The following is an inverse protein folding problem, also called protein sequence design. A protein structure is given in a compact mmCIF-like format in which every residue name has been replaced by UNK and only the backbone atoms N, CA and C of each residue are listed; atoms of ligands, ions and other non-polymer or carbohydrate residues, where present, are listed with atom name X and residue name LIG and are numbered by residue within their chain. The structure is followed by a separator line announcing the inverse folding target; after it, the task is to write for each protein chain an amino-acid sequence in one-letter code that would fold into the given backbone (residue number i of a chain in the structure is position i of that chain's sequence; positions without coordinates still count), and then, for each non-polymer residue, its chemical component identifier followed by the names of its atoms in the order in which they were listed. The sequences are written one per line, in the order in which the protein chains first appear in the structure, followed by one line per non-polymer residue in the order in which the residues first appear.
data_IF_109538612568
#
_entry.id   IF_109538612568
#
_cell.length_a   1.000
_cell.length_b   1.000
_cell.length_c   1.000
_cell.angle_alpha   90.00
_cell.angle_beta   90.00
_cell.angle_gamma   90.00
#
_symmetry.space_group_name_H-M   'P 1'
#
loop_
_entity.id
_entity.type
_entity.pdbx_description
1 polymer ?
#
# COMPACT_ATOMS: atom_id res chain seq x y z
N UNK A 1 -7.26 -3.20 -4.82
CA UNK A 1 -7.68 -1.90 -4.73
C UNK A 1 -8.26 -0.81 -6.18
N UNK A 2 -7.91 -2.35 -7.08
CA UNK A 2 -8.60 -1.40 -8.63
C UNK A 2 -10.28 -1.37 -8.63
N UNK A 3 -10.87 -1.64 -7.55
CA UNK A 3 -12.51 -1.96 -7.45
C UNK A 3 -13.11 -0.86 -7.10
N UNK A 4 -14.67 -0.16 -7.47
CA UNK A 4 -15.29 0.56 -7.57
C UNK A 4 -14.81 2.28 -7.12
N UNK A 5 -14.20 2.69 -8.47
CA UNK A 5 -13.72 3.81 -8.86
C UNK A 5 -12.37 4.18 -8.17
N UNK A 6 -11.76 3.52 -7.31
CA UNK A 6 -10.50 4.09 -6.60
C UNK A 6 -9.62 4.28 -7.18
N UNK A 7 -9.30 3.79 -8.52
CA UNK A 7 -7.97 3.95 -9.75
C UNK A 7 -8.09 5.22 -9.99
N UNK A 8 -9.27 6.12 -10.63
CA UNK A 8 -9.77 7.64 -10.81
C UNK A 8 -9.60 7.99 -9.53
N UNK A 9 -9.58 7.87 -8.40
CA UNK A 9 -9.63 9.00 -7.27
C UNK A 9 -7.86 8.81 -6.94
N UNK A 10 -7.02 7.65 -7.35
CA UNK A 10 -6.21 7.89 -6.82
C UNK A 10 -5.31 8.57 -8.07
N UNK A 11 -5.70 8.70 -9.73
CA UNK A 11 -5.24 9.70 -10.55
C UNK A 11 -5.36 10.99 -10.35
N UNK A 12 -6.67 11.43 -9.28
CA UNK A 12 -7.38 12.46 -9.24
C UNK A 12 -5.91 13.41 -8.56
N UNK A 13 -5.34 12.83 -7.80
CA UNK A 13 -4.11 13.38 -6.76
C UNK A 13 -2.80 13.96 -7.46
N UNK A 14 -3.00 13.85 -8.76
CA UNK A 14 -1.76 14.35 -9.61
C UNK A 14 -2.49 15.34 -10.93
N UNK A 15 -3.71 15.61 -10.29
CA UNK A 15 -4.71 15.98 -11.65
C UNK A 15 -5.21 15.98 -12.40
N UNK A 16 -5.16 14.01 -12.49
CA UNK A 16 -5.92 12.97 -14.04
C UNK A 16 -7.04 12.71 -13.42
N UNK A 17 -7.67 12.12 -14.08
CA UNK A 17 -9.37 11.35 -13.93
C UNK A 17 -9.52 10.08 -14.35
N UNK A 18 -8.33 9.00 -15.56
CA UNK A 18 -8.68 8.48 -16.26
C UNK A 18 -7.68 7.24 -15.33
N UNK A 19 -8.64 6.15 -15.04
CA UNK A 19 -8.59 5.06 -14.60
C UNK A 19 -6.98 4.30 -14.86
N UNK A 20 -7.02 3.92 -16.19
CA UNK A 20 -5.31 3.79 -16.22
C UNK A 20 -4.18 4.84 -15.80
N UNK A 21 -4.50 5.99 -16.68
CA UNK A 21 -3.66 6.86 -15.22
C UNK A 21 -3.77 6.37 -13.87
N UNK A 22 -4.29 6.35 -13.16
CA UNK A 22 -4.21 6.14 -11.62
C UNK A 22 -3.75 4.52 -11.63
N UNK A 23 -4.01 3.83 -12.86
CA UNK A 23 -3.53 2.57 -12.02
C UNK A 23 -1.72 2.62 -12.18
N UNK A 24 -1.23 3.27 -13.55
CA UNK A 24 0.13 3.44 -13.64
C UNK A 24 0.52 4.32 -12.08
N UNK A 25 -0.21 5.52 -11.29
CA UNK A 25 0.30 6.28 -10.42
C UNK A 25 0.37 5.31 -9.45
N UNK A 26 -0.68 4.55 -9.09
CA UNK A 26 -0.48 3.39 -7.96
C UNK A 26 0.43 2.38 -7.83
N UNK A 27 1.01 1.80 -9.20
CA UNK A 27 1.93 1.08 -9.26
C UNK A 27 3.03 1.78 -9.06
N UNK A 28 3.75 2.79 -9.35
CA UNK A 28 5.22 3.52 -8.50
C UNK A 28 4.63 3.79 -7.57
N UNK A 29 3.92 4.59 -7.14
CA UNK A 29 3.56 4.52 -5.78
C UNK A 29 3.80 3.34 -4.39
N UNK A 30 3.66 2.00 -5.02
CA UNK A 30 3.44 0.94 -4.39
C UNK A 30 4.78 0.31 -4.73
N UNK A 31 5.65 0.43 -6.00
CA UNK A 31 7.46 0.58 -5.84
C UNK A 31 7.95 1.35 -4.88
N UNK A 32 7.34 2.08 -4.65
CA UNK A 32 8.22 2.88 -4.11
C UNK A 32 7.63 2.30 -2.36
N UNK A 33 6.54 2.20 -2.05
CA UNK A 33 6.47 2.01 -0.83
C UNK A 33 7.48 0.43 -0.16
N UNK A 34 7.44 -0.27 -1.08
CA UNK A 34 7.70 -2.04 -1.22
C UNK A 34 8.99 -1.59 -1.14
N UNK A 35 10.04 -0.89 -1.79
CA UNK A 35 10.96 -0.61 -1.89
C UNK A 35 11.43 -0.12 0.04
N UNK A 36 10.73 0.98 0.46
CA UNK A 36 10.59 1.98 1.45
C UNK A 36 11.10 0.72 2.70
N UNK A 37 9.92 -0.88 2.71
CA UNK A 37 10.12 -2.07 3.66
C UNK A 37 11.31 -2.25 3.63
N UNK A 38 11.69 -2.67 2.39
CA UNK A 38 12.52 -4.13 1.73
C UNK A 38 13.93 -3.98 1.81
N UNK A 39 14.03 -2.86 1.50
CA UNK A 39 15.58 -1.93 1.59
C UNK A 39 16.16 -1.82 2.79
N UNK A 40 15.61 -0.69 3.81
CA UNK A 40 16.25 -0.29 4.65
C UNK A 40 16.05 -1.47 5.86
N UNK A 41 14.97 -2.28 5.54
CA UNK A 41 14.25 -3.73 6.57
C UNK A 41 14.79 -4.58 6.37
N UNK A 42 15.49 -5.22 5.54
CA UNK A 42 15.75 -6.13 5.42
C UNK A 42 15.43 -7.54 6.12
N UNK A 43 16.36 -6.89 7.48
CA UNK A 43 17.03 -7.57 8.33
C UNK A 43 15.81 -8.12 9.48
N UNK A 44 14.28 -7.24 9.25
CA UNK A 44 13.36 -7.65 9.98
C UNK A 44 12.41 -8.89 9.11
N UNK A 45 13.02 -9.24 8.10
CA UNK A 45 12.23 -10.16 6.94
C UNK A 45 13.11 -11.18 6.86
N UNK A 46 13.22 -11.78 8.46
CA UNK A 46 14.10 -12.91 7.93
C UNK A 46 13.48 -14.63 8.09
N UNK A 47 12.08 -14.05 8.17
CA UNK A 47 11.51 -15.82 8.10
C UNK A 47 9.70 -15.25 7.73
N UNK A 48 9.16 -16.31 7.22
CA UNK A 48 7.42 -16.24 6.43
C UNK A 48 6.58 -15.06 7.74
N UNK A 49 6.72 -16.23 8.88
CA UNK A 49 6.06 -15.73 10.40
C UNK A 49 6.22 -14.45 10.34
N UNK A 50 7.48 -14.00 10.99
CA UNK A 50 7.79 -13.03 11.12
C UNK A 50 7.54 -12.12 10.10
N UNK A 51 8.10 -12.20 8.86
CA UNK A 51 8.53 -11.49 7.52
C UNK A 51 6.47 -11.20 7.33
N UNK A 52 5.54 -11.85 7.86
CA UNK A 52 4.09 -11.64 7.36
C UNK A 52 3.58 -10.69 8.61
N UNK A 53 4.16 -10.90 10.01
CA UNK A 53 3.23 -9.71 10.65
C UNK A 53 4.26 -8.45 10.28
N UNK A 54 5.31 -8.17 10.15
CA UNK A 54 5.90 -7.27 9.70
C UNK A 54 5.54 -6.67 8.38
N UNK A 55 5.18 -7.31 7.22
CA UNK A 55 4.17 -7.07 5.97
C UNK A 55 2.92 -6.46 6.81
N UNK A 56 2.16 -7.27 7.44
CA UNK A 56 0.72 -6.86 7.92
C UNK A 56 0.81 -5.24 8.29
N UNK A 57 1.65 -5.23 9.18
CA UNK A 57 1.68 -3.87 10.41
C UNK A 57 2.29 -2.64 9.36
N UNK A 58 3.01 -2.75 8.23
CA UNK A 58 3.76 -2.15 7.39
C UNK A 58 2.26 -1.64 6.56
N UNK A 59 1.26 -2.79 6.12
CA UNK A 59 0.32 -2.54 5.20
C UNK A 59 -0.39 -1.40 6.09
N UNK A 60 -1.26 -2.32 7.59
CA UNK A 60 -1.88 -1.00 7.89
C UNK A 60 -1.27 -0.16 8.23
N UNK A 61 0.03 0.64 8.35
CA UNK A 61 0.59 1.91 9.27
C UNK A 61 0.44 2.68 7.44
N UNK A 62 -0.07 2.01 6.27
CA UNK A 62 0.24 2.76 4.91
C UNK A 62 -1.19 2.86 4.45
N UNK A 63 -2.14 2.23 4.66
CA UNK A 63 -3.72 2.27 4.79
C UNK A 63 -4.41 3.28 5.95
N UNK A 64 -3.20 3.65 7.28
CA UNK A 64 -3.45 4.99 7.87
C UNK A 64 -2.83 5.96 6.79
N UNK A 65 -1.55 6.44 6.70
CA UNK A 65 -1.25 8.00 5.94
C UNK A 65 -1.40 7.57 4.67
N UNK A 66 -1.77 6.99 3.70
CA UNK A 66 -2.31 6.97 1.99
C UNK A 66 -3.67 7.09 2.34
N UNK A 67 -4.74 6.02 2.66
CA UNK A 67 -5.92 6.05 2.35
C UNK A 67 -6.85 7.25 3.49
N UNK A 68 -6.42 7.28 4.75
CA UNK A 68 -7.07 8.28 5.29
C UNK A 68 -6.28 9.74 6.03
N UNK A 69 -5.43 9.92 5.44
CA UNK A 69 -4.74 11.59 5.94
C UNK A 69 -4.41 11.95 4.48
N UNK A 70 -3.29 11.53 3.47
CA UNK A 70 -3.01 11.55 2.62
C UNK A 70 -3.57 12.04 1.46
N UNK A 71 -4.77 10.99 1.05
CA UNK A 71 -5.55 11.26 -0.17
C UNK A 71 -6.52 12.37 0.28
N UNK A 72 -7.06 12.23 1.35
CA UNK A 72 -8.46 13.08 1.82
C UNK A 72 -7.65 14.48 2.18
N UNK A 73 -6.60 14.36 2.60
CA UNK A 73 -5.70 15.86 3.11
C UNK A 73 -5.61 16.47 1.19
N UNK A 74 -5.59 15.73 0.18
CA UNK A 74 -4.99 16.58 -1.12
C UNK A 74 -6.21 16.46 -1.69
N UNK A 75 -7.41 16.07 -1.39
CA UNK A 75 -8.57 15.90 -2.26
C UNK A 75 -9.42 16.90 -1.79
N UNK A 76 -8.97 17.45 -0.43
CA UNK A 76 -10.51 18.22 0.46
C UNK A 76 -11.12 17.34 0.78
N UNK A 77 -10.95 16.27 1.81
CA UNK A 77 -12.25 15.12 2.13
C UNK A 77 -11.76 15.01 3.25
N UNK A 78 -12.85 14.66 4.38
CA UNK A 78 -12.47 14.81 5.77
C UNK A 78 -11.44 13.57 6.08
N UNK A 79 -10.45 13.86 7.10
CA UNK A 79 -9.10 12.84 7.49
C UNK A 79 -10.05 12.17 8.19
N UNK A 80 -9.24 10.83 8.41
CA UNK A 80 -9.71 9.39 9.64
C UNK A 80 -11.21 8.90 9.33
N UNK A 81 -11.62 9.11 8.24
CA UNK A 81 -12.91 8.65 7.31
C UNK A 81 -12.80 7.37 7.69
N UNK A 82 -13.95 6.91 8.46
CA UNK A 82 -13.85 5.51 8.61
C UNK A 82 -15.33 5.10 7.98
N UNK A 83 -15.50 4.39 6.20
CA UNK A 83 -16.57 3.80 5.90
C UNK A 83 -15.96 2.43 5.10
N UNK A 84 -17.00 2.07 4.65
CA UNK A 84 -16.65 0.82 3.83
C UNK A 84 -15.92 0.89 2.82
N UNK A 85 -15.77 2.12 2.45
CA UNK A 85 -14.45 1.88 1.51
C UNK A 85 -13.23 1.63 1.88
N UNK A 86 -12.95 2.84 3.50
CA UNK A 86 -11.87 2.32 3.87
C UNK A 86 -11.63 1.50 4.18
N UNK A 87 -12.40 0.45 4.69
CA UNK A 87 -12.53 -0.84 5.55
C UNK A 87 -12.48 -1.68 4.05
N UNK A 88 -12.59 -1.61 2.68
CA UNK A 88 -12.03 -2.32 1.52
C UNK A 88 -10.64 -1.73 1.64
N UNK A 89 -10.27 -0.75 2.04
CA UNK A 89 -8.72 -0.73 0.86
C UNK A 89 -8.00 -0.64 2.52
N UNK A 90 -8.46 -1.01 3.76
CA UNK A 90 -7.94 -1.49 4.43
C UNK A 90 -7.49 -3.20 4.33
N UNK A 91 -8.32 -3.80 4.02
CA UNK A 91 -7.90 -5.44 3.54
C UNK A 91 -6.99 -5.14 2.32
N UNK A 92 -7.39 -4.22 0.89
CA UNK A 92 -6.09 -3.95 0.22
C UNK A 92 -4.64 -3.83 0.51
N UNK A 93 -4.72 -3.41 1.67
CA UNK A 93 -3.12 -2.94 2.01
C UNK A 93 -2.85 -3.93 2.64
N UNK A 94 -3.42 -4.41 3.50
CA UNK A 94 -3.14 -5.65 4.63
C UNK A 94 -2.57 -6.79 3.54
N UNK A 95 -3.28 -7.23 2.87
CA UNK A 95 -3.08 -8.30 1.15
C UNK A 95 -2.05 -7.76 0.75
N UNK A 96 -1.67 -6.17 0.00
CA UNK A 96 -0.44 -6.32 -0.42
C UNK A 96 0.85 -6.20 0.64
N UNK A 97 0.62 -5.34 2.04
CA UNK A 97 1.68 -5.75 2.83
C UNK A 97 2.32 -7.18 3.23
N UNK A 98 1.22 -7.61 3.00
CA UNK A 98 1.58 -9.68 3.57
C UNK A 98 2.43 -10.56 2.18
N UNK A 99 1.72 -10.02 1.55
CA UNK A 99 2.29 -10.35 -0.15
C UNK A 99 3.54 -9.96 -0.19
N UNK A 100 4.03 -8.81 0.04
CA UNK A 100 5.33 -7.73 -0.59
C UNK A 100 6.59 -8.40 0.17
N UNK A 101 5.83 -8.53 2.00
CA UNK A 101 6.67 -9.26 2.50
C UNK A 101 7.20 -10.30 2.30
N UNK A 102 5.78 -11.58 2.29
CA UNK A 102 6.50 -12.92 1.77
C UNK A 102 7.15 -13.43 0.60
N UNK A 103 6.89 -11.71 -1.08
CA UNK A 103 7.74 -12.03 -1.50
C UNK A 103 9.66 -11.41 -1.20
N UNK A 104 9.57 -10.64 -0.38
CA UNK A 104 10.85 -9.91 -0.43
C UNK A 104 11.47 -11.04 0.71
N UNK A 105 10.65 -11.74 1.64
CA UNK A 105 11.64 -12.72 2.11
C UNK A 105 11.74 -13.73 1.46
N UNK A 106 10.91 -14.18 0.19
CA UNK A 106 11.67 -15.41 -0.61
C UNK A 106 13.20 -15.08 -1.73
N UNK A 107 13.13 -13.77 -2.03
CA UNK A 107 14.02 -12.96 -2.67
C UNK A 107 15.49 -13.07 -2.01
N UNK A 108 15.17 -12.94 -0.38
CA UNK A 108 16.06 -11.91 0.41
C UNK A 108 16.88 -13.70 0.54
N UNK A 109 16.38 -15.06 1.17
CA UNK A 109 16.91 -15.80 1.01
C UNK A 109 17.44 -16.53 0.23
N UNK A 110 17.19 -16.32 -1.28
CA UNK A 110 17.70 -16.65 -2.19
C UNK A 110 18.91 -15.99 -2.37
N UNK A 111 19.68 -15.40 -2.00
CA UNK A 111 20.64 -14.32 -1.80
C UNK A 111 21.38 -14.88 -0.96
N UNK A 112 21.31 -15.36 0.03
CA UNK A 112 22.19 -15.57 1.24
C UNK A 112 22.34 -17.21 0.73
#
# INVERSE_FOLDING_TARGET
MAIMGMLPMVASLVGLSSAPAGFGIHMVISILIGLGLTVPFAGLLSSYGKGTLVGLGYGALWWVLGALVVMPAVLGMPLFMIDTMAGLSLMGHLAYGAILALVAVRVLKGRA
#
